data_IF_534705433293
#
_entry.id   IF_534705433293
#
_cell.length_a   1.000
_cell.length_b   1.000
_cell.length_c   1.000
_cell.angle_alpha   90.00
_cell.angle_beta   90.00
_cell.angle_gamma   90.00
#
_symmetry.space_group_name_H-M   'P 1'
#
loop_
_entity.id
_entity.type
_entity.pdbx_description
1 polymer ?
#
# COMPACT_ATOMS: atom_id res chain seq x y z
N UNK A 1 20.29 -1.23 -21.31
CA UNK A 1 20.69 0.00 -22.08
C UNK A 1 20.43 1.75 -21.70
N UNK A 2 19.59 1.85 -21.01
CA UNK A 2 19.31 3.17 -20.60
C UNK A 2 20.01 3.43 -19.41
N UNK A 3 20.26 2.73 -18.47
CA UNK A 3 21.15 3.07 -16.87
C UNK A 3 22.44 3.02 -17.29
N UNK A 4 23.25 2.98 -18.18
CA UNK A 4 24.38 2.85 -18.02
C UNK A 4 25.13 3.91 -18.68
N UNK A 5 24.17 4.86 -19.43
CA UNK A 5 24.48 6.91 -19.63
C UNK A 5 24.50 7.14 -18.11
N UNK A 6 23.59 6.74 -17.43
CA UNK A 6 23.02 7.73 -15.84
C UNK A 6 24.53 7.15 -14.75
N UNK A 7 24.68 5.64 -14.83
CA UNK A 7 26.09 5.41 -14.40
C UNK A 7 27.44 5.76 -14.40
N UNK A 8 27.69 6.30 -15.59
CA UNK A 8 28.95 6.98 -15.96
C UNK A 8 29.54 8.30 -15.17
N UNK A 9 27.61 9.21 -15.60
CA UNK A 9 27.88 10.61 -15.67
C UNK A 9 27.24 10.78 -13.74
N UNK A 10 26.87 10.47 -12.76
CA UNK A 10 26.90 10.39 -11.38
C UNK A 10 27.31 9.70 -10.35
N UNK A 11 27.87 9.89 -9.86
CA UNK A 11 28.49 9.20 -8.60
C UNK A 11 27.11 8.89 -7.56
N UNK A 12 26.09 9.74 -7.26
CA UNK A 12 24.96 9.52 -6.49
C UNK A 12 24.14 8.17 -7.06
N UNK A 13 23.58 8.25 -8.09
CA UNK A 13 23.62 7.07 -9.12
C UNK A 13 23.88 5.92 -8.28
N UNK A 14 25.68 5.81 -8.30
CA UNK A 14 26.40 4.71 -8.48
C UNK A 14 25.87 4.31 -7.05
N UNK A 15 25.98 5.16 -5.67
CA UNK A 15 25.53 5.09 -4.63
C UNK A 15 24.62 4.42 -4.12
N UNK A 16 23.52 4.52 -4.96
CA UNK A 16 21.78 4.53 -4.78
C UNK A 16 21.58 2.93 -5.50
N UNK A 17 22.23 2.50 -6.36
CA UNK A 17 22.58 1.16 -7.25
C UNK A 17 23.15 0.26 -6.10
N UNK A 18 24.09 0.42 -5.79
CA UNK A 18 25.23 -0.24 -5.34
C UNK A 18 24.20 -0.47 -3.65
N UNK A 19 23.42 0.28 -2.91
CA UNK A 19 22.19 -0.12 -1.84
C UNK A 19 21.24 -0.76 -2.28
N UNK A 20 20.65 -0.80 -3.58
CA UNK A 20 19.62 -1.25 -4.23
C UNK A 20 20.37 -2.69 -4.21
N UNK A 21 21.43 -3.45 -4.96
CA UNK A 21 21.86 -4.48 -5.56
C UNK A 21 22.24 -5.01 -4.28
N UNK A 22 22.58 -4.49 -3.16
CA UNK A 22 22.67 -5.32 -1.55
C UNK A 22 21.28 -5.82 -0.98
N UNK A 23 20.42 -5.27 -1.23
CA UNK A 23 19.12 -5.86 -1.11
C UNK A 23 18.46 -7.02 -1.68
N UNK A 24 19.25 -7.03 -2.76
CA UNK A 24 18.56 -8.09 -4.07
C UNK A 24 18.63 -9.90 -3.31
N UNK A 25 19.81 -10.02 -2.68
CA UNK A 25 19.57 -11.66 -2.26
C UNK A 25 18.48 -11.45 -1.20
N UNK A 26 18.43 -10.92 0.19
CA UNK A 26 17.72 -11.07 1.40
C UNK A 26 15.92 -11.04 0.47
N UNK A 27 16.07 -9.93 -0.58
CA UNK A 27 14.32 -10.01 -0.62
C UNK A 27 14.58 -11.46 -1.90
N UNK A 28 15.54 -11.80 -2.36
CA UNK A 28 14.92 -13.51 -3.24
C UNK A 28 14.81 -14.18 -1.92
N UNK A 29 15.75 -14.42 -1.38
CA UNK A 29 15.05 -15.51 -0.14
C UNK A 29 14.36 -15.42 0.88
N UNK A 30 13.67 -14.34 0.92
CA UNK A 30 11.96 -13.91 1.24
C UNK A 30 11.31 -14.25 1.00
N UNK A 31 11.20 -14.14 -0.65
CA UNK A 31 10.36 -14.73 -1.93
C UNK A 31 10.17 -16.14 -2.11
N UNK A 32 11.63 -16.68 -2.19
CA UNK A 32 11.65 -18.21 -2.12
C UNK A 32 10.94 -18.73 -0.55
N UNK A 33 11.25 -18.17 0.10
CA UNK A 33 10.99 -18.63 1.81
C UNK A 33 8.92 -18.59 1.44
N UNK A 34 8.18 -17.96 0.57
CA UNK A 34 7.21 -17.36 0.80
C UNK A 34 6.47 -19.09 -0.23
N UNK A 35 7.24 -18.53 -1.58
CA UNK A 35 7.11 -19.51 -2.66
C UNK A 35 7.23 -21.36 -2.16
N UNK A 36 7.95 -21.59 -0.97
CA UNK A 36 8.12 -22.90 -0.30
C UNK A 36 6.70 -23.39 0.64
N UNK A 37 6.21 -22.06 1.01
CA UNK A 37 4.71 -22.11 1.33
C UNK A 37 3.61 -21.98 0.64
N UNK A 38 3.93 -22.36 -0.59
CA UNK A 38 2.81 -22.62 -1.77
C UNK A 38 2.58 -20.95 -1.92
N UNK A 39 2.39 -20.31 -2.00
CA UNK A 39 2.23 -18.62 -3.08
C UNK A 39 3.24 -18.94 -4.12
N UNK A 40 2.03 -18.55 -4.95
CA UNK A 40 2.67 -18.93 -6.39
C UNK A 40 2.40 -16.89 -7.28
N UNK A 41 2.92 -17.08 -7.51
CA UNK A 41 2.37 -15.48 -8.61
C UNK A 41 1.83 -15.83 -9.31
N UNK A 42 0.63 -14.92 -9.27
CA UNK A 42 -0.67 -14.97 -10.15
C UNK A 42 -0.71 -13.65 -11.07
N UNK A 43 -0.60 -12.48 -10.73
CA UNK A 43 -0.69 -11.16 -11.17
C UNK A 43 0.51 -10.54 -10.98
N UNK A 44 0.66 -8.81 -11.44
CA UNK A 44 1.49 -7.55 -11.34
C UNK A 44 0.87 -6.66 -12.16
N UNK A 45 0.81 -5.46 -11.06
CA UNK A 45 0.36 -3.88 -11.86
C UNK A 45 -1.21 -4.04 -12.43
N UNK A 46 -1.81 -4.82 -11.81
CA UNK A 46 -3.16 -5.19 -12.53
C UNK A 46 -3.76 -4.10 -12.10
N UNK A 47 -4.63 -3.38 -12.94
CA UNK A 47 -5.51 -2.61 -12.22
C UNK A 47 -6.85 -3.42 -12.16
N UNK A 48 -7.61 -2.86 -10.70
CA UNK A 48 -8.04 -3.06 -10.22
C UNK A 48 -9.33 -2.48 -10.08
N UNK A 49 -10.50 -2.64 -9.67
CA UNK A 49 -11.83 -1.34 -9.22
C UNK A 49 -13.11 -1.94 -8.96
N UNK A 50 -14.15 -1.19 -8.08
CA UNK A 50 -15.15 -1.72 -8.00
C UNK A 50 -16.07 -0.34 -7.71
N UNK A 51 -17.47 -0.75 -7.75
CA UNK A 51 -18.40 0.29 -7.65
C UNK A 51 -18.32 0.28 -5.93
N UNK A 52 -18.44 1.67 -5.95
CA UNK A 52 -18.85 2.19 -4.20
C UNK A 52 -20.16 2.74 -4.14
N UNK A 53 -21.19 2.43 -2.96
CA UNK A 53 -22.43 2.96 -3.44
C UNK A 53 -22.28 3.91 -1.67
N UNK A 54 -22.95 4.80 -1.50
CA UNK A 54 -22.79 5.38 -0.37
C UNK A 54 -24.63 6.49 -0.32
N UNK A 55 -24.62 6.89 1.02
CA UNK A 55 -25.60 7.86 0.93
C UNK A 55 -25.20 9.19 1.32
N UNK A 56 -25.93 10.36 1.12
CA UNK A 56 -25.11 11.83 1.73
C UNK A 56 -25.34 11.85 2.96
N UNK A 57 -25.47 13.18 3.71
CA UNK A 57 -25.89 13.54 4.94
C UNK A 57 -27.68 13.82 4.78
N UNK A 58 -27.53 14.46 3.53
CA UNK A 58 -29.07 14.56 3.03
C UNK A 58 -29.70 13.35 2.75
N UNK A 59 -29.35 12.26 2.69
CA UNK A 59 -29.97 10.96 2.53
C UNK A 59 -30.30 10.26 0.92
N UNK A 60 -29.42 11.18 0.29
CA UNK A 60 -29.28 11.22 -1.44
C UNK A 60 -28.13 9.89 -1.76
N UNK A 61 -29.26 8.99 -2.29
CA UNK A 61 -27.89 8.19 -2.78
C UNK A 61 -26.72 8.02 -4.07
N UNK A 62 -25.74 7.67 -3.77
CA UNK A 62 -24.44 8.09 -4.90
C UNK A 62 -23.75 6.86 -5.01
N UNK A 63 -22.96 6.76 -6.36
CA UNK A 63 -22.36 5.37 -6.75
C UNK A 63 -21.36 6.19 -7.39
N UNK A 64 -20.10 5.71 -6.81
CA UNK A 64 -18.60 6.10 -7.68
C UNK A 64 -17.91 4.64 -7.48
N UNK A 65 -17.01 5.17 -8.70
CA UNK A 65 -15.91 3.77 -8.89
C UNK A 65 -14.60 4.17 -8.50
N UNK A 66 -14.18 3.06 -7.81
CA UNK A 66 -12.64 2.99 -7.32
C UNK A 66 -11.81 2.60 -7.65
N UNK A 67 -11.14 2.90 -7.84
CA UNK A 67 -9.47 2.32 -9.33
C UNK A 67 -8.45 2.18 -8.72
N UNK A 68 -7.42 1.71 -9.14
CA UNK A 68 -6.13 1.67 -8.93
C UNK A 68 -5.08 -0.21 -9.31
N UNK A 69 -4.02 0.10 -9.72
CA UNK A 69 -3.28 -0.75 -9.79
C UNK A 69 -2.35 -1.67 -8.41
N UNK A 70 -2.79 -2.85 -8.66
CA UNK A 70 -2.21 -3.68 -7.41
C UNK A 70 -0.89 -4.11 -7.45
N UNK A 71 0.36 -3.77 -6.77
CA UNK A 71 1.73 -4.18 -7.35
C UNK A 71 1.97 -5.57 -7.67
N UNK A 72 1.40 -6.48 -6.70
CA UNK A 72 1.19 -7.90 -7.12
C UNK A 72 0.30 -8.44 -6.45
N UNK A 73 0.12 -10.04 -6.65
CA UNK A 73 -0.98 -10.78 -6.33
C UNK A 73 -0.64 -12.06 -6.61
N UNK A 74 -0.42 -12.70 -5.33
CA UNK A 74 0.10 -14.16 -5.35
C UNK A 74 -1.49 -14.94 -4.87
N UNK A 75 -1.60 -16.18 -5.56
CA UNK A 75 -2.62 -17.20 -5.14
C UNK A 75 -1.93 -18.64 -4.71
N UNK A 76 -2.70 -19.18 -3.59
CA UNK A 76 -2.79 -20.72 -3.28
C UNK A 76 -3.27 -21.38 -3.99
N UNK A 77 -2.36 -22.74 -5.12
CA UNK A 77 -3.12 -23.17 -5.52
C UNK A 77 -3.94 -24.37 -5.08
N UNK A 78 -4.91 -24.40 -5.41
CA UNK A 78 -6.30 -25.43 -4.94
C UNK A 78 -7.04 -25.12 -3.40
N UNK A 79 -6.91 -24.13 -3.08
CA UNK A 79 -7.76 -23.13 -2.27
C UNK A 79 -8.12 -21.72 -2.39
N UNK A 80 -7.97 -21.34 -3.77
CA UNK A 80 -8.55 -20.17 -4.00
C UNK A 80 -8.08 -18.82 -3.58
N UNK A 81 -7.65 -18.93 -2.26
CA UNK A 81 -6.88 -17.93 -1.35
C UNK A 81 -6.01 -16.68 -2.22
N UNK A 82 -6.12 -15.91 -2.21
CA UNK A 82 -5.21 -14.37 -2.31
C UNK A 82 -4.28 -14.01 -1.31
N UNK A 83 -3.11 -13.63 -1.96
CA UNK A 83 -2.55 -12.81 -1.21
C UNK A 83 -1.95 -11.44 -2.17
N UNK A 84 -2.55 -9.89 -1.55
CA UNK A 84 -1.51 -8.95 -2.02
C UNK A 84 -0.68 -8.46 -1.15
N UNK A 85 -0.03 -8.27 -2.04
CA UNK A 85 1.22 -7.42 -1.73
C UNK A 85 1.71 -5.84 -2.39
N UNK A 86 2.13 -4.47 -1.71
CA UNK A 86 2.59 -3.38 -1.85
C UNK A 86 3.89 -3.57 -1.32
N UNK A 87 4.68 -2.66 -2.58
CA UNK A 87 6.38 -2.66 -2.08
C UNK A 87 6.40 -1.35 -1.86
N UNK A 88 6.93 -0.88 -0.76
CA UNK A 88 7.67 0.43 -0.22
C UNK A 88 8.67 0.33 0.03
N UNK A 89 9.44 1.07 -0.80
CA UNK A 89 10.92 1.30 -0.96
C UNK A 89 10.85 2.51 0.26
N UNK A 90 11.00 2.30 1.37
CA UNK A 90 11.27 2.77 2.73
C UNK A 90 11.79 1.11 3.49
N UNK A 91 12.53 1.82 5.11
CA UNK A 91 12.86 0.60 6.41
C UNK A 91 11.48 0.39 6.40
N UNK A 92 11.84 -1.30 7.16
CA UNK A 92 10.78 -1.83 7.88
C UNK A 92 9.76 -1.18 8.78
N UNK A 93 10.88 -0.40 9.52
CA UNK A 93 10.33 0.20 10.80
C UNK A 93 9.31 1.38 10.55
N UNK A 94 9.77 2.11 9.55
CA UNK A 94 8.89 2.73 9.04
C UNK A 94 7.74 2.92 8.52
N UNK A 95 7.82 1.75 7.84
CA UNK A 95 6.42 0.37 7.25
C UNK A 95 5.53 0.45 8.55
N UNK A 96 6.05 -0.33 9.43
CA UNK A 96 5.43 -0.10 10.85
C UNK A 96 4.60 0.60 11.15
N UNK A 97 5.17 1.74 11.62
CA UNK A 97 4.49 2.91 11.86
C UNK A 97 3.44 3.29 11.21
N UNK A 98 3.84 3.64 9.67
CA UNK A 98 2.51 3.38 8.95
C UNK A 98 1.30 2.48 9.25
N UNK A 99 1.50 1.06 9.26
CA UNK A 99 0.39 0.24 9.14
C UNK A 99 -0.19 0.50 10.84
N UNK A 100 0.15 1.01 11.70
CA UNK A 100 -0.42 1.41 13.18
C UNK A 100 -1.39 2.73 12.39
N UNK A 101 -1.39 3.20 11.29
CA UNK A 101 -2.34 4.33 10.54
C UNK A 101 -3.24 4.07 9.33
N UNK A 102 -3.20 2.33 9.23
CA UNK A 102 -3.97 1.66 8.23
C UNK A 102 -5.05 2.43 7.77
N UNK A 103 -6.06 3.21 8.46
CA UNK A 103 -6.90 3.91 7.69
C UNK A 103 -6.76 4.98 7.20
N UNK A 104 -5.25 5.75 7.98
CA UNK A 104 -4.82 6.95 6.75
C UNK A 104 -4.55 7.06 5.20
N UNK A 105 -3.96 5.65 5.06
CA UNK A 105 -4.26 5.08 3.87
C UNK A 105 -3.84 3.74 3.60
N UNK A 106 -5.34 3.55 3.57
CA UNK A 106 -5.99 2.39 3.72
C UNK A 106 -5.94 1.23 2.10
N UNK A 107 -4.90 1.50 1.24
CA UNK A 107 -4.50 1.33 -0.05
C UNK A 107 -4.31 -0.60 -0.16
N UNK A 108 -4.40 -1.40 0.79
CA UNK A 108 -4.36 -2.61 0.62
C UNK A 108 -5.57 -3.06 1.05
N UNK A 109 -6.40 -2.28 1.83
CA UNK A 109 -8.08 -2.89 1.93
C UNK A 109 -8.83 -2.35 0.48
N UNK A 110 -8.62 -1.32 -0.02
CA UNK A 110 -9.14 -1.01 -1.09
C UNK A 110 -8.80 -2.10 -2.51
N UNK A 111 -7.72 -2.78 -2.49
CA UNK A 111 -7.25 -3.88 -3.41
C UNK A 111 -8.03 -4.98 -2.55
N UNK A 112 -8.14 -5.72 -2.08
CA UNK A 112 -8.49 -6.32 -0.90
C UNK A 112 -10.25 -6.33 -1.25
N UNK A 113 -10.82 -5.22 -1.44
CA UNK A 113 -12.35 -4.99 -1.61
C UNK A 113 -12.37 -5.56 -3.19
N UNK A 114 -11.30 -4.81 -4.01
CA UNK A 114 -11.69 -5.34 -5.31
C UNK A 114 -11.42 -5.84 -5.47
N UNK A 115 -11.00 -7.26 -5.54
CA UNK A 115 -10.43 -9.17 -5.16
C UNK A 115 -11.61 -10.06 -4.63
N UNK A 116 -12.49 -9.46 -3.67
CA UNK A 116 -13.14 -9.75 -3.00
C UNK A 116 -13.90 -10.73 -3.68
N UNK A 117 -14.81 -10.53 -4.33
CA UNK A 117 -15.43 -10.72 -5.47
C UNK A 117 -14.92 -12.03 -6.36
N UNK A 118 -13.46 -12.56 -6.17
CA UNK A 118 -12.46 -13.38 -7.14
C UNK A 118 -12.06 -14.49 -6.16
N UNK A 119 -11.95 -14.00 -5.02
CA UNK A 119 -11.38 -14.93 -3.92
C UNK A 119 -11.43 -14.98 -2.51
N UNK A 120 -11.39 -15.27 -1.47
CA UNK A 120 -10.94 -14.69 -0.14
C UNK A 120 -9.48 -14.42 0.05
N UNK A 121 -9.33 -13.16 0.30
CA UNK A 121 -7.94 -12.69 0.86
C UNK A 121 -7.13 -13.34 2.05
N UNK A 122 -6.24 -13.64 2.09
CA UNK A 122 -5.92 -14.46 3.32
C UNK A 122 -4.61 -13.67 3.58
N UNK A 123 -3.83 -12.87 2.69
CA UNK A 123 -2.76 -12.10 3.41
C UNK A 123 -2.80 -10.30 2.75
N UNK A 124 -2.74 -9.81 3.24
CA UNK A 124 -2.47 -8.47 3.01
C UNK A 124 -0.97 -7.87 3.01
N UNK A 125 -0.09 -7.74 2.50
CA UNK A 125 1.05 -7.17 3.45
C UNK A 125 1.90 -6.18 2.52
N UNK A 126 2.64 -5.45 3.70
CA UNK A 126 3.38 -4.28 2.99
C UNK A 126 4.67 -5.11 3.21
N UNK A 127 5.49 -4.99 1.84
CA UNK A 127 7.13 -5.51 1.75
C UNK A 127 7.79 -4.16 1.98
N UNK A 128 8.64 -4.20 2.82
CA UNK A 128 9.72 -3.29 2.84
C UNK A 128 11.08 -3.54 2.01
N UNK A 129 10.92 -2.54 1.22
CA UNK A 129 12.39 -2.93 0.17
C UNK A 129 13.38 -2.66 1.00
N UNK A 130 13.61 -1.36 1.97
CA UNK A 130 15.03 -0.98 2.49
C UNK A 130 15.39 -1.76 3.80
N UNK A 131 15.83 -2.84 3.48
CA UNK A 131 16.11 -3.25 4.94
C UNK A 131 17.47 -3.05 5.62
N UNK A 132 17.86 -3.10 7.14
CA UNK A 132 18.76 -3.01 7.44
C UNK A 132 19.14 -4.39 7.71
N UNK A 133 20.23 -5.09 6.46
CA UNK A 133 21.00 -6.43 6.36
C UNK A 133 21.52 -6.69 7.85
N UNK A 134 22.38 -5.81 8.84
CA UNK A 134 23.02 -5.77 9.44
C UNK A 134 22.40 -6.85 11.16
N UNK A 135 21.08 -5.99 10.87
CA UNK A 135 20.27 -6.81 12.04
C UNK A 135 19.56 -7.95 11.40
N UNK A 136 19.49 -9.13 12.79
CA UNK A 136 19.02 -10.44 12.70
C UNK A 136 17.92 -10.69 12.11
N UNK A 137 17.19 -9.57 12.28
CA UNK A 137 15.71 -10.07 11.41
C UNK A 137 15.37 -9.39 10.01
N UNK A 138 16.43 -9.72 8.86
CA UNK A 138 16.91 -9.23 8.20
C UNK A 138 15.63 -10.22 6.90
N UNK A 139 15.24 -11.30 7.44
CA UNK A 139 14.04 -12.41 6.28
C UNK A 139 12.98 -11.72 6.86
N UNK A 140 12.40 -10.93 8.14
CA UNK A 140 11.01 -10.65 8.12
C UNK A 140 10.36 -8.84 7.55
N UNK A 141 10.89 -8.92 5.57
CA UNK A 141 10.26 -8.20 4.82
C UNK A 141 8.72 -7.17 4.97
N UNK A 142 8.07 -8.34 5.30
CA UNK A 142 6.57 -8.32 5.19
C UNK A 142 5.63 -7.45 6.84
N UNK A 143 4.90 -6.89 6.52
CA UNK A 143 4.40 -6.22 7.73
C UNK A 143 2.65 -6.44 7.09
N UNK A 144 2.50 -7.39 7.96
CA UNK A 144 1.12 -8.32 7.58
C UNK A 144 0.00 -6.88 8.24
N UNK A 145 -1.33 -6.68 7.46
CA UNK A 145 -2.67 -6.06 8.11
C UNK A 145 -3.26 -7.44 9.08
N UNK A 146 -3.27 -7.72 10.37
CA UNK A 146 -4.15 -8.67 11.36
C UNK A 146 -5.61 -7.92 10.86
N UNK A 147 -6.55 -8.88 11.36
CA UNK A 147 -7.54 -8.80 11.41
C UNK A 147 -8.72 -7.91 10.14
N UNK A 148 -8.50 -8.81 8.91
CA UNK A 148 -8.42 -8.50 7.95
C UNK A 148 -9.83 -8.24 7.90
N UNK A 149 -11.11 -8.96 8.53
CA UNK A 149 -12.66 -8.64 8.25
C UNK A 149 -13.22 -7.50 8.76
N UNK A 150 -12.26 -6.84 10.14
CA UNK A 150 -12.64 -5.86 10.91
C UNK A 150 -12.49 -4.67 10.15
N UNK A 151 -10.76 -5.10 10.00
CA UNK A 151 -10.03 -3.92 8.72
C UNK A 151 -11.17 -3.30 7.47
N UNK A 152 -11.91 -4.21 7.12
CA UNK A 152 -13.16 -4.36 5.89
C UNK A 152 -14.02 -3.31 6.35
N UNK A 153 -14.46 -3.84 7.62
CA UNK A 153 -15.72 -3.14 8.08
C UNK A 153 -15.53 -1.63 8.23
N UNK A 154 -14.13 -1.56 9.06
CA UNK A 154 -13.63 0.19 9.06
C UNK A 154 -13.91 0.93 8.03
N UNK A 155 -12.95 0.09 6.64
CA UNK A 155 -12.92 1.26 5.59
C UNK A 155 -14.22 1.57 5.58
N UNK A 156 -15.01 0.33 4.99
CA UNK A 156 -16.51 0.88 4.48
C UNK A 156 -17.22 1.70 5.89
N UNK A 157 -17.58 1.54 6.90
CA UNK A 157 -17.56 2.71 7.62
C UNK A 157 -17.04 4.13 7.28
N UNK A 158 -16.22 4.33 7.47
CA UNK A 158 -15.04 5.20 7.23
C UNK A 158 -15.15 5.89 5.75
N UNK A 159 -15.16 5.23 4.35
CA UNK A 159 -15.84 5.68 3.19
C UNK A 159 -17.12 5.90 2.70
N UNK A 160 -17.71 5.50 3.78
CA UNK A 160 -19.37 5.97 3.83
C UNK A 160 -19.83 7.25 4.53
N UNK A 161 -19.06 7.88 5.71
CA UNK A 161 -18.51 8.93 6.36
C UNK A 161 -18.17 10.08 5.42
N UNK A 162 -16.73 9.35 4.80
CA UNK A 162 -15.89 10.59 4.14
C UNK A 162 -16.53 11.40 2.75
N UNK A 163 -16.93 9.85 2.40
CA UNK A 163 -17.66 10.38 0.75
C UNK A 163 -19.18 10.81 1.13
N UNK A 164 -19.85 10.41 1.92
CA UNK A 164 -20.93 11.42 2.59
C UNK A 164 -20.79 12.69 2.70
N UNK A 165 -20.15 13.37 3.77
CA UNK A 165 -19.46 14.47 4.17
C UNK A 165 -18.85 15.29 2.77
N UNK A 166 -18.02 14.63 1.90
CA UNK A 166 -17.17 15.39 1.07
C UNK A 166 -18.47 16.02 0.39
N UNK A 167 -19.34 15.13 -0.09
CA UNK A 167 -20.53 15.16 -1.38
C UNK A 167 -21.60 16.33 -0.84
N UNK A 168 -21.74 16.34 0.64
CA UNK A 168 -22.69 17.45 1.57
C UNK A 168 -21.87 18.55 1.10
N UNK A 169 -20.60 18.86 0.74
CA UNK A 169 -19.98 20.03 0.93
C UNK A 169 -19.39 20.16 2.32
N UNK A 170 -19.08 19.30 2.93
CA UNK A 170 -18.34 19.25 4.29
C UNK A 170 -16.74 19.77 3.52
N UNK A 171 -16.42 20.56 5.19
CA UNK A 171 -15.25 20.71 5.19
C UNK A 171 -14.09 19.78 5.04
N UNK A 172 -13.38 19.04 3.81
CA UNK A 172 -12.10 18.49 3.79
C UNK A 172 -10.80 19.12 4.61
N UNK A 173 -10.67 18.31 5.88
CA UNK A 173 -9.57 18.76 6.91
C UNK A 173 -8.15 17.76 6.52
N UNK A 174 -7.17 18.84 6.05
CA UNK A 174 -5.89 18.51 6.31
C UNK A 174 -5.22 17.45 7.38
N UNK A 175 -5.24 16.07 6.60
CA UNK A 175 -4.82 15.31 7.68
C UNK A 175 -3.63 14.63 7.56
N UNK A 176 -2.84 14.55 6.48
CA UNK A 176 -1.50 14.19 6.60
C UNK A 176 -0.69 14.28 7.64
N UNK A 177 0.60 13.09 7.97
CA UNK A 177 1.19 14.02 8.78
C UNK A 177 2.28 14.66 8.68
N UNK A 178 2.93 15.80 9.54
CA UNK A 178 3.99 16.94 9.11
C UNK A 178 5.23 16.71 8.16
N UNK A 179 5.52 15.40 8.20
CA UNK A 179 6.65 14.91 7.57
C UNK A 179 6.21 14.76 6.40
N UNK A 180 5.01 14.52 5.96
CA UNK A 180 3.91 14.61 3.98
C UNK A 180 4.19 15.68 4.03
N UNK A 181 3.60 16.77 5.08
CA UNK A 181 3.05 18.08 4.85
C UNK A 181 3.96 18.88 4.27
N UNK A 182 5.47 18.51 4.64
CA UNK A 182 6.76 19.44 4.30
C UNK A 182 6.97 19.07 2.91
N UNK A 183 6.46 18.12 1.94
CA UNK A 183 6.66 18.04 0.47
C UNK A 183 5.27 17.86 -0.42
N UNK A 184 4.05 18.49 0.48
CA UNK A 184 2.88 19.14 -0.46
C UNK A 184 3.00 20.56 -0.92
N UNK A 185 2.93 20.51 -2.68
CA UNK A 185 2.54 21.37 -3.17
C UNK A 185 1.62 22.72 -2.53
N UNK A 186 1.08 22.11 -2.22
CA UNK A 186 -0.73 22.86 -1.46
C UNK A 186 -0.02 23.66 0.43
N UNK A 187 1.21 23.50 0.07
CA UNK A 187 1.50 24.07 2.05
C UNK A 187 1.09 25.27 1.98
N UNK A 188 1.35 26.26 0.91
CA UNK A 188 1.49 27.24 0.73
C UNK A 188 0.03 28.18 1.17
N UNK A 189 -0.75 27.52 0.45
CA UNK A 189 -2.49 27.73 0.69
C UNK A 189 -3.16 26.81 1.51
N UNK A 190 -2.82 25.91 2.50
CA UNK A 190 -3.06 25.29 3.44
C UNK A 190 -3.02 25.41 4.93
N UNK A 191 -4.34 25.67 5.26
CA UNK A 191 -4.27 26.30 6.05
C UNK A 191 -3.97 25.59 7.97
N UNK A 192 -3.95 24.00 7.73
CA UNK A 192 -3.02 23.19 8.55
C UNK A 192 -1.50 23.48 8.31
N UNK A 193 -0.92 24.21 7.57
CA UNK A 193 0.87 24.90 7.43
C UNK A 193 1.00 25.72 7.78
N UNK A 194 -0.41 26.83 8.09
CA UNK A 194 -0.51 28.48 8.41
C UNK A 194 -0.56 28.61 9.98
N UNK A 195 -0.82 27.69 10.32
CA UNK A 195 -1.35 27.83 11.95
C UNK A 195 -0.13 26.65 12.61
#
# INVERSE_FOLDING_TARGET
QGFSRLLEGDQRIVGQLRDWQKQIPSFVEWQLERESQGWRFHDAERKLGFEFNFSDEHGQFHQIRIEGYADRIDQQPNTSLLSILDYKNQSREKVMERSAQLMDDPQLLLYAEALSAQGPIDQLDWVALKMNLKKKDASKRSVTIAEIPLAMQQLHAQLQSDLGSVWSGGAMRAFAPESTCRYCDARGICRKGMW
#
